data_IF_992203759243
#
_entry.id   IF_992203759243
#
_cell.length_a   1.000
_cell.length_b   1.000
_cell.length_c   1.000
_cell.angle_alpha   90.00
_cell.angle_beta   90.00
_cell.angle_gamma   90.00
#
_symmetry.space_group_name_H-M   'P 1'
#
loop_
_entity.id
_entity.type
_entity.pdbx_description
1 polymer ?
#
# COMPACT_ATOMS: atom_id res chain seq x y z
N UNK A 1 -12.66 2.52 -9.18
CA UNK A 1 -13.59 2.49 -7.48
C UNK A 1 -12.12 2.48 -6.59
N UNK A 2 -12.66 3.48 -6.03
CA UNK A 2 -11.17 3.88 -4.89
C UNK A 2 -10.33 2.89 -4.13
N UNK A 3 -9.86 2.09 -4.62
CA UNK A 3 -8.39 1.11 -3.61
C UNK A 3 -7.51 1.71 -3.64
N UNK A 4 -7.20 2.33 -2.73
CA UNK A 4 -5.80 3.16 -2.12
C UNK A 4 -4.58 2.29 -2.30
N UNK A 5 -4.04 1.62 -3.07
CA UNK A 5 -2.82 0.99 -2.78
C UNK A 5 -1.96 1.14 -2.27
N UNK A 6 -1.50 0.23 -1.66
CA UNK A 6 0.41 0.71 -1.06
C UNK A 6 1.32 0.40 -1.67
N UNK A 7 1.78 1.91 -1.88
CA UNK A 7 2.98 1.86 -2.97
C UNK A 7 4.21 1.37 -2.43
N UNK A 8 4.39 1.08 -1.42
CA UNK A 8 5.79 1.08 -0.84
C UNK A 8 5.78 0.04 0.33
N UNK A 9 6.68 -1.14 0.70
CA UNK A 9 6.96 -1.57 1.76
C UNK A 9 6.88 -1.91 2.69
N UNK A 10 5.88 -2.14 3.63
CA UNK A 10 5.60 -1.95 5.33
C UNK A 10 7.22 -2.14 5.70
N UNK A 11 7.24 -1.06 6.49
CA UNK A 11 8.53 -1.97 7.62
C UNK A 11 8.10 -1.62 8.82
N UNK A 12 6.74 -0.83 9.10
CA UNK A 12 6.17 -1.10 10.79
C UNK A 12 5.03 -1.25 10.69
N UNK A 13 3.55 -2.36 10.98
CA UNK A 13 2.45 -2.79 11.07
C UNK A 13 2.24 -2.27 12.46
N UNK A 14 0.83 -1.89 12.68
CA UNK A 14 0.75 -2.21 14.18
C UNK A 14 -1.15 -2.44 14.34
N UNK A 15 -1.23 -2.86 15.08
CA UNK A 15 -2.90 -3.16 15.74
C UNK A 15 -3.26 -2.23 17.14
N UNK A 16 -3.71 -1.58 17.03
CA UNK A 16 -4.05 -0.96 18.64
C UNK A 16 -4.81 -0.28 18.85
N UNK A 17 -5.17 -0.11 20.35
CA UNK A 17 -6.64 0.45 20.78
C UNK A 17 -6.31 2.29 20.86
N UNK A 18 -7.12 3.25 20.39
CA UNK A 18 -6.18 4.44 20.08
C UNK A 18 -7.02 4.89 21.75
N UNK A 19 -7.71 4.38 22.26
CA UNK A 19 -8.74 5.44 23.53
C UNK A 19 -9.13 6.78 23.19
N UNK A 20 -8.94 7.09 22.04
CA UNK A 20 -9.38 8.45 21.30
C UNK A 20 -9.96 8.46 19.86
N UNK A 21 -10.08 9.80 19.43
CA UNK A 21 -10.74 9.26 18.29
C UNK A 21 -9.37 9.66 17.43
N UNK A 22 -9.06 9.12 15.43
CA UNK A 22 -7.80 8.80 15.41
C UNK A 22 -7.11 9.97 15.47
N UNK A 23 -7.87 10.75 15.02
CA UNK A 23 -7.63 12.34 14.57
C UNK A 23 -6.32 13.14 15.82
N UNK A 24 -6.96 12.77 17.11
CA UNK A 24 -6.62 13.23 18.51
C UNK A 24 -5.60 12.13 18.54
N UNK A 25 -5.72 11.46 18.10
CA UNK A 25 -4.42 10.18 18.56
C UNK A 25 -3.24 10.36 17.73
N UNK A 26 -3.49 10.86 16.77
CA UNK A 26 -2.41 11.19 15.53
C UNK A 26 -1.99 12.53 15.53
N UNK A 27 -2.43 13.15 16.17
CA UNK A 27 -2.19 14.40 17.04
C UNK A 27 -0.86 14.26 17.88
N UNK A 28 -0.63 13.35 18.64
CA UNK A 28 -0.06 12.60 19.78
C UNK A 28 1.30 12.17 19.52
N UNK A 29 1.28 11.74 18.09
CA UNK A 29 2.41 11.02 17.55
C UNK A 29 3.70 11.81 16.94
N UNK A 30 4.68 11.50 17.84
CA UNK A 30 5.80 12.26 17.33
C UNK A 30 6.65 11.42 15.87
N UNK A 31 6.44 9.74 15.93
CA UNK A 31 6.54 9.45 14.83
C UNK A 31 5.21 8.94 13.92
N UNK A 32 4.72 9.70 13.46
CA UNK A 32 3.56 9.96 12.38
C UNK A 32 3.39 8.20 11.22
N UNK A 33 2.36 7.71 11.62
CA UNK A 33 2.27 6.64 9.92
C UNK A 33 2.21 6.95 8.59
N UNK A 34 2.47 6.47 7.74
CA UNK A 34 2.32 6.91 6.61
C UNK A 34 0.42 6.90 6.39
N UNK A 35 0.29 5.33 6.86
CA UNK A 35 -1.40 5.07 6.81
C UNK A 35 -2.11 4.73 8.09
N UNK A 36 -3.10 5.11 8.62
CA UNK A 36 -3.92 5.03 9.88
C UNK A 36 -5.41 4.81 9.48
N UNK A 37 -6.09 3.75 10.05
CA UNK A 37 -7.81 4.05 9.50
C UNK A 37 -7.89 2.95 11.11
N UNK A 38 -9.22 2.92 10.98
CA UNK A 38 -10.60 2.39 11.80
C UNK A 38 -10.38 0.78 11.62
N UNK A 39 -10.37 -0.22 12.89
CA UNK A 39 -10.49 -1.74 11.96
C UNK A 39 -11.66 -2.39 12.51
N UNK A 40 -11.91 -3.03 13.73
CA UNK A 40 -13.01 -3.78 13.68
C UNK A 40 -14.33 -2.87 14.28
N UNK A 41 -15.56 -3.82 13.36
CA UNK A 41 -16.87 -3.31 14.35
C UNK A 41 -16.67 -3.43 15.61
N UNK A 42 -17.83 -2.69 16.70
CA UNK A 42 -17.60 -2.93 17.67
C UNK A 42 -19.39 -2.50 18.54
N UNK A 43 -19.89 -3.34 19.51
CA UNK A 43 -21.54 -3.37 20.08
C UNK A 43 -21.29 -1.22 20.50
N UNK A 44 -22.33 -1.21 20.50
CA UNK A 44 -22.83 0.07 21.65
C UNK A 44 -21.94 0.15 23.14
N UNK A 45 -21.92 -1.11 23.42
CA UNK A 45 -21.15 -1.19 24.60
C UNK A 45 -19.38 -0.88 24.52
N UNK A 46 -19.30 -0.80 23.25
CA UNK A 46 -17.44 -0.67 23.56
C UNK A 46 -16.91 -1.99 23.55
N UNK A 47 -17.81 -3.13 23.22
CA UNK A 47 -16.94 -4.81 22.87
C UNK A 47 -16.72 -4.85 21.52
N UNK A 48 -15.47 -5.49 21.04
CA UNK A 48 -15.05 -5.85 19.85
C UNK A 48 -16.13 -7.05 19.33
N UNK A 49 -16.24 -6.85 17.95
CA UNK A 49 -17.09 -7.92 17.09
C UNK A 49 -16.02 -8.66 16.41
N UNK A 50 -15.48 -8.99 17.38
CA UNK A 50 -14.20 -10.10 16.24
C UNK A 50 -13.15 -10.56 17.52
N UNK A 51 -12.29 -11.73 16.74
CA UNK A 51 -11.04 -12.34 17.59
C UNK A 51 -10.06 -10.84 17.22
N UNK A 52 -9.40 -10.37 18.27
CA UNK A 52 -8.34 -9.22 18.24
C UNK A 52 -6.98 -10.04 19.21
N UNK A 53 -6.00 -10.54 18.90
CA UNK A 53 -4.00 -9.99 19.51
C UNK A 53 -3.72 -8.72 19.21
N UNK A 54 -3.48 -8.31 20.21
CA UNK A 54 -2.15 -7.21 20.91
C UNK A 54 -1.43 -7.26 21.25
N UNK A 55 0.24 -7.14 20.96
CA UNK A 55 1.44 -7.39 21.22
C UNK A 55 1.53 -8.73 21.80
N UNK A 56 0.81 -9.57 21.21
CA UNK A 56 0.90 -11.45 21.59
C UNK A 56 0.27 -11.67 22.10
N UNK A 57 -0.62 -11.35 22.67
CA UNK A 57 -1.95 -11.33 23.66
C UNK A 57 -3.76 -11.95 22.83
N UNK A 58 -4.40 -12.32 23.18
CA UNK A 58 -5.61 -12.53 22.68
C UNK A 58 -6.50 -12.03 23.37
N UNK A 59 -6.81 -10.74 23.28
CA UNK A 59 -7.62 -9.64 23.74
C UNK A 59 -8.92 -9.68 24.36
N UNK A 60 -9.56 -10.61 22.44
CA UNK A 60 -11.21 -10.92 22.40
C UNK A 60 -10.75 -12.04 21.69
N UNK A 61 -11.89 -12.72 22.09
CA UNK A 61 -12.00 -14.15 20.93
C UNK A 61 -13.69 -13.97 20.94
N UNK A 62 -13.97 -14.06 19.99
CA UNK A 62 -15.02 -14.14 19.52
C UNK A 62 -15.73 -15.14 18.64
N UNK A 63 -14.91 -16.12 18.69
CA UNK A 63 -14.73 -17.61 17.51
C UNK A 63 -14.45 -17.21 16.37
N UNK A 64 -14.47 -17.77 15.62
CA UNK A 64 -13.69 -18.63 14.56
C UNK A 64 -14.21 -17.33 13.39
N UNK A 65 -13.24 -16.52 12.31
CA UNK A 65 -13.55 -15.88 11.38
C UNK A 65 -12.23 -15.57 10.62
N UNK A 66 -12.13 -14.81 9.65
CA UNK A 66 -10.93 -14.44 8.39
C UNK A 66 -10.56 -12.70 8.59
N UNK A 67 -9.32 -13.18 9.28
CA UNK A 67 -8.64 -11.53 9.65
C UNK A 67 -7.61 -11.65 8.84
N UNK A 68 -6.77 -10.73 9.22
CA UNK A 68 -5.40 -10.48 9.05
C UNK A 68 -4.55 -9.73 10.31
N UNK A 69 -3.43 -10.05 10.16
CA UNK A 69 -2.58 -9.26 11.37
C UNK A 69 -1.06 -9.90 10.70
N UNK A 70 0.10 -10.02 12.00
CA UNK A 70 1.48 -9.83 11.75
C UNK A 70 1.96 -10.90 13.23
N UNK A 71 3.20 -11.27 12.90
CA UNK A 71 3.88 -11.71 13.78
C UNK A 71 5.26 -11.28 14.65
N UNK A 72 5.88 -10.25 13.24
CA UNK A 72 6.69 -9.88 13.32
C UNK A 72 6.87 -8.33 13.71
N UNK A 73 5.51 -7.50 13.29
CA UNK A 73 5.35 -6.49 12.92
C UNK A 73 5.72 -5.41 11.97
N UNK A 74 5.28 -6.16 11.00
CA UNK A 74 6.13 -5.90 9.53
C UNK A 74 5.25 -6.81 8.13
N UNK A 75 5.41 -8.03 8.06
CA UNK A 75 4.82 -8.97 7.04
C UNK A 75 3.23 -9.00 7.30
N UNK A 76 2.57 -8.54 6.33
CA UNK A 76 1.02 -8.85 7.40
C UNK A 76 0.69 -10.03 6.49
N UNK A 77 -0.06 -10.52 7.08
CA UNK A 77 -1.01 -11.93 6.58
C UNK A 77 -2.28 -12.21 6.73
N UNK A 78 -2.82 -12.78 5.87
CA UNK A 78 -4.57 -13.20 6.13
C UNK A 78 -4.31 -14.60 6.62
N UNK A 79 -5.35 -14.95 7.40
CA UNK A 79 -6.00 -16.25 8.00
C UNK A 79 -6.90 -16.40 9.10
N UNK A 80 -7.06 -17.37 9.82
CA UNK A 80 -7.70 -17.76 10.59
C UNK A 80 -6.77 -16.95 11.68
N UNK A 81 -7.77 -16.79 13.09
CA UNK A 81 -7.09 -15.71 14.28
C UNK A 81 -5.97 -17.13 15.46
N UNK A 82 -6.69 -18.30 14.80
CA UNK A 82 -6.10 -20.05 15.27
C UNK A 82 -4.90 -20.35 14.84
N UNK A 83 -4.30 -19.76 13.59
CA UNK A 83 -3.72 -20.55 12.28
C UNK A 83 -2.33 -20.68 13.22
N UNK A 84 -1.94 -19.60 14.33
CA UNK A 84 -0.92 -19.28 14.25
C UNK A 84 -1.12 -18.13 16.14
N UNK A 85 0.16 -18.05 16.47
CA UNK A 85 0.48 -17.05 17.66
C UNK A 85 0.86 -15.55 17.03
N UNK A 86 -0.21 -14.89 16.89
CA UNK A 86 -0.08 -13.52 16.18
C UNK A 86 0.54 -12.52 17.03
N UNK A 87 1.12 -11.47 16.62
CA UNK A 87 1.79 -10.44 17.51
C UNK A 87 0.49 -9.63 17.24
N UNK A 88 -0.17 -9.02 16.41
CA UNK A 88 -1.38 -8.61 16.02
C UNK A 88 -2.05 -8.82 15.31
N UNK A 89 -3.38 -9.23 15.43
CA UNK A 89 -4.31 -9.58 14.26
C UNK A 89 -5.45 -9.61 14.67
N UNK A 90 -6.41 -8.95 13.74
CA UNK A 90 -7.99 -8.77 13.82
C UNK A 90 -8.64 -9.97 12.86
N UNK A 91 -9.72 -10.01 13.21
CA UNK A 91 -10.98 -10.63 12.45
C UNK A 91 -11.63 -9.59 12.05
N UNK A 92 -11.89 -9.54 10.22
CA UNK A 92 -13.12 -8.33 10.06
C UNK A 92 -13.99 -8.97 10.14
N UNK A 93 -15.11 -8.27 10.82
CA UNK A 93 -16.60 -9.09 10.90
C UNK A 93 -17.41 -9.76 9.82
N UNK A 94 -16.86 -9.42 8.49
CA UNK A 94 -16.58 -10.59 7.34
C UNK A 94 -15.73 -10.15 6.57
N UNK A 95 -14.97 -11.85 6.56
CA UNK A 95 -14.21 -11.92 5.21
C UNK A 95 -15.04 -11.59 3.96
N UNK A 96 -14.41 -10.73 2.81
CA UNK A 96 -15.11 -10.64 1.80
C UNK A 96 -14.95 -11.45 0.82
N UNK A 97 -13.33 -11.40 0.49
CA UNK A 97 -12.94 -12.29 -0.10
C UNK A 97 -11.99 -13.37 0.36
N UNK A 98 -11.05 -14.61 -0.17
CA UNK A 98 -11.06 -15.30 -0.32
C UNK A 98 -10.49 -16.43 -0.72
N UNK A 99 -8.87 -16.19 -1.59
CA UNK A 99 -8.66 -16.76 -2.29
C UNK A 99 -9.27 -16.44 -3.95
N UNK A 100 -9.14 -15.36 -3.83
CA UNK A 100 -9.85 -14.61 -5.23
C UNK A 100 -10.87 -14.80 -5.36
N UNK A 101 -12.26 -15.26 -5.11
CA UNK A 101 -13.84 -15.52 -4.83
C UNK A 101 -14.21 -14.26 -3.56
N UNK A 102 -15.12 -13.55 -3.77
CA UNK A 102 -16.24 -13.56 -2.90
C UNK A 102 -16.58 -14.40 -2.38
N UNK A 103 -16.57 -14.53 -0.75
CA UNK A 103 -17.56 -15.67 0.14
C UNK A 103 -18.74 -14.74 0.87
N UNK A 104 -19.77 -15.52 0.67
CA UNK A 104 -21.18 -15.69 1.85
C UNK A 104 -20.58 -15.58 2.89
N UNK A 105 -20.86 -14.85 4.10
CA UNK A 105 -20.47 -14.92 5.51
C UNK A 105 -21.50 -16.06 6.17
N UNK A 106 -20.93 -16.95 6.93
CA UNK A 106 -21.93 -17.74 7.67
C UNK A 106 -22.93 -17.19 8.80
N UNK A 107 -23.18 -15.94 9.17
CA UNK A 107 -23.78 -15.26 9.57
C UNK A 107 -24.26 -14.13 8.92
N UNK A 108 -25.28 -13.37 9.24
CA UNK A 108 -26.21 -12.08 8.36
C UNK A 108 -26.48 -11.52 9.65
N UNK A 109 -26.16 -9.94 9.74
CA UNK A 109 -26.43 -9.19 10.42
C UNK A 109 -27.21 -8.12 9.72
N UNK A 110 -28.69 -7.84 9.51
CA UNK A 110 -29.53 -7.36 8.68
C UNK A 110 -28.84 -5.87 8.38
N UNK A 111 -28.73 -5.36 10.14
CA UNK A 111 -28.40 -4.00 10.10
C UNK A 111 -26.41 -3.75 9.54
N UNK A 112 -25.74 -5.02 9.36
CA UNK A 112 -24.04 -4.50 8.29
C UNK A 112 -24.39 -4.87 7.05
N UNK A 113 -25.51 -6.36 7.26
CA UNK A 113 -24.86 -7.14 5.96
C UNK A 113 -25.82 -6.32 4.73
N UNK A 114 -27.07 -5.98 4.56
CA UNK A 114 -28.32 -5.87 3.93
C UNK A 114 -28.23 -4.50 3.81
N UNK A 115 -27.96 -3.51 4.54
CA UNK A 115 -27.93 -1.82 4.54
C UNK A 115 -26.87 -1.46 3.43
N UNK A 116 -26.99 -0.58 2.76
CA UNK A 116 -26.23 -0.15 1.81
C UNK A 116 -25.48 1.24 2.46
N UNK A 117 -23.67 1.03 3.32
CA UNK A 117 -23.52 1.59 3.96
C UNK A 117 -21.77 2.46 3.35
N UNK A 118 -21.79 3.17 3.99
CA UNK A 118 -20.07 3.63 3.50
C UNK A 118 -18.96 2.46 3.96
N UNK A 119 -18.59 1.81 3.26
CA UNK A 119 -17.34 1.05 3.49
C UNK A 119 -15.97 0.74 3.44
N UNK A 120 -15.50 0.36 4.47
CA UNK A 120 -13.90 0.24 4.45
C UNK A 120 -13.34 -0.99 4.75
N UNK A 121 -12.09 -2.10 3.90
CA UNK A 121 -12.05 -3.21 4.14
C UNK A 121 -10.31 -3.17 3.53
N UNK A 122 -9.52 -3.85 4.35
CA UNK A 122 -7.91 -4.27 4.04
C UNK A 122 -8.19 -5.45 3.53
N UNK A 123 -6.85 -5.06 2.40
CA UNK A 123 -6.66 -6.69 1.92
C UNK A 123 -5.73 -6.47 0.99
N UNK A 124 -5.43 -7.78 0.04
CA UNK A 124 -4.12 -8.10 -0.84
C UNK A 124 -4.93 -8.10 -2.59
N UNK A 125 -4.29 -7.27 -3.03
CA UNK A 125 -4.66 -8.19 -4.54
C UNK A 125 -4.12 -9.70 -5.20
N UNK A 126 -4.29 -10.31 -6.28
CA UNK A 126 -3.63 -11.58 -6.79
C UNK A 126 -2.15 -10.80 -7.38
N UNK A 127 -2.21 -9.82 -7.37
CA UNK A 127 -0.50 -9.41 -7.83
C UNK A 127 0.57 -9.33 -6.16
N UNK A 128 -0.23 -9.19 -5.43
CA UNK A 128 0.28 -9.08 -3.85
C UNK A 128 0.39 -8.00 -3.40
N UNK A 129 0.19 -6.64 -3.79
CA UNK A 129 -0.12 -5.57 -3.60
C UNK A 129 -1.03 -5.64 -2.38
N UNK A 130 -0.78 -4.62 -1.25
CA UNK A 130 -1.67 -4.47 -0.28
C UNK A 130 -2.54 -3.09 -0.79
N UNK A 131 -3.77 -3.03 -0.20
CA UNK A 131 -4.78 -1.66 -0.45
C UNK A 131 -6.01 -2.15 0.50
N UNK A 132 -5.95 -0.24 0.86
CA UNK A 132 -7.63 0.11 1.45
C UNK A 132 -8.51 0.19 0.65
N UNK A 133 -9.59 -0.83 0.56
CA UNK A 133 -10.63 -0.84 0.24
C UNK A 133 -12.16 -0.01 0.47
N UNK A 134 -11.90 1.09 -0.73
CA UNK A 134 -13.31 2.05 0.30
C UNK A 134 -14.67 2.16 -0.84
N UNK A 135 -15.43 2.00 -0.33
CA UNK A 135 -17.08 2.05 -1.40
C UNK A 135 -17.97 3.28 -0.51
N UNK A 136 -18.79 3.67 -1.02
CA UNK A 136 -20.10 4.13 -0.22
C UNK A 136 -21.35 3.72 -0.89
N UNK A 137 -22.49 3.71 0.04
CA UNK A 137 -23.61 3.13 -0.43
C UNK A 137 -23.69 1.49 -0.88
N UNK A 138 -22.81 0.42 -0.23
CA UNK A 138 -22.84 -0.65 -0.88
C UNK A 138 -23.11 -1.94 0.39
N UNK A 139 -24.21 -2.57 0.12
CA UNK A 139 -24.13 -4.11 0.98
C UNK A 139 -23.39 -4.52 0.97
N UNK A 140 -22.91 -5.86 1.86
CA UNK A 140 -22.02 -6.23 2.09
C UNK A 140 -21.66 -7.09 0.85
N UNK A 141 -22.85 -7.96 0.51
CA UNK A 141 -22.47 -8.65 -1.23
C UNK A 141 -22.17 -8.10 -2.15
N UNK A 142 -23.00 -6.76 -2.25
CA UNK A 142 -22.45 -6.14 -3.42
C UNK A 142 -20.91 -5.66 -3.48
N UNK A 143 -20.38 -4.91 -2.33
CA UNK A 143 -19.04 -5.03 -2.11
C UNK A 143 -18.01 -5.91 -2.20
N UNK A 144 -18.22 -7.05 -1.27
CA UNK A 144 -17.75 -8.23 -1.93
C UNK A 144 -17.67 -8.82 -3.26
N UNK A 145 -18.72 -8.62 -3.83
CA UNK A 145 -18.74 -8.69 -5.62
C UNK A 145 -17.90 -7.44 -6.62
N UNK A 146 -17.69 -6.56 -5.86
CA UNK A 146 -17.03 -5.56 -6.43
C UNK A 146 -15.56 -5.66 -6.69
N UNK A 147 -15.55 -6.16 -5.12
CA UNK A 147 -13.74 -6.54 -4.92
C UNK A 147 -13.39 -7.96 -5.31
N UNK A 148 -14.02 -8.73 -5.66
CA UNK A 148 -13.78 -10.32 -6.57
C UNK A 148 -13.55 -9.87 -7.87
N UNK A 149 -14.21 -8.75 -8.58
CA UNK A 149 -13.73 -7.99 -9.63
C UNK A 149 -12.97 -7.41 -10.11
N UNK A 150 -12.59 -6.45 -9.09
CA UNK A 150 -10.99 -5.79 -8.52
C UNK A 150 -9.93 -6.44 -8.64
N UNK A 151 -10.17 -7.53 -8.63
CA UNK A 151 -8.73 -8.20 -8.41
C UNK A 151 -8.02 -9.09 -7.01
N UNK A 152 -9.25 -8.17 -6.12
CA UNK A 152 -8.16 -8.86 -4.50
C UNK A 152 -8.43 -10.53 -4.54
N UNK A 153 -7.13 -10.88 -3.80
CA UNK A 153 -7.19 -12.25 -3.37
C UNK A 153 -7.83 -12.61 -1.81
N UNK A 154 -7.57 -11.49 -1.26
CA UNK A 154 -7.99 -11.19 0.38
C UNK A 154 -8.96 -9.86 0.39
N UNK A 155 -9.58 -10.19 1.03
CA UNK A 155 -10.17 -8.65 1.69
C UNK A 155 -11.22 -9.05 2.83
N UNK A 156 -10.61 -8.16 4.09
CA UNK A 156 -11.85 -8.45 5.00
C UNK A 156 -12.35 -6.93 5.38
N UNK A 157 -13.76 -7.09 5.70
CA UNK A 157 -14.74 -5.58 5.97
C UNK A 157 -14.04 -4.97 7.00
N UNK A 158 -13.96 -4.37 7.49
CA UNK A 158 -13.91 -3.12 8.86
C UNK A 158 -15.29 -2.28 9.08
N UNK A 159 -14.68 -1.77 10.47
CA UNK A 159 -16.40 -0.60 10.32
C UNK A 159 -16.40 0.48 9.61
N UNK A 160 -17.72 0.03 9.04
CA UNK A 160 -18.12 1.57 8.41
C UNK A 160 -18.68 2.52 8.70
N UNK A 161 -19.65 2.51 7.59
CA UNK A 161 -20.51 4.15 7.90
C UNK A 161 -19.77 5.26 8.89
N UNK A 162 -20.95 5.57 10.04
CA UNK A 162 -20.08 6.77 10.67
C UNK A 162 -19.05 6.48 11.19
N UNK A 163 -18.16 5.32 11.43
CA UNK A 163 -17.19 4.79 12.10
C UNK A 163 -15.90 5.02 10.98
N UNK A 164 -16.06 5.32 9.41
CA UNK A 164 -15.03 4.88 8.39
C UNK A 164 -14.00 6.22 8.69
N UNK A 165 -12.68 5.99 9.04
CA UNK A 165 -11.80 6.90 8.83
C UNK A 165 -10.71 6.43 8.08
N UNK A 166 -9.73 7.14 7.41
CA UNK A 166 -8.56 6.89 6.61
C UNK A 166 -7.59 8.16 6.31
N UNK A 167 -6.63 7.64 7.33
CA UNK A 167 -5.68 9.42 6.86
C UNK A 167 -4.70 8.47 5.61
N UNK A 168 -4.17 9.20 5.16
CA UNK A 168 -3.20 9.06 3.27
C UNK A 168 -2.07 9.95 3.68
N UNK A 169 -0.88 8.89 3.79
CA UNK A 169 0.19 10.62 3.34
C UNK A 169 -0.40 11.95 3.61
N UNK A 170 0.11 11.92 5.51
CA UNK A 170 -0.33 13.32 5.45
C UNK A 170 -1.58 14.03 5.49
N UNK A 171 -2.94 12.77 4.50
CA UNK A 171 -4.21 14.06 4.42
C UNK A 171 -5.02 13.24 5.50
N UNK A 172 -6.22 13.40 5.70
CA UNK A 172 -7.72 13.00 5.68
C UNK A 172 -8.44 12.18 4.59
N UNK A 173 -8.75 11.22 4.28
CA UNK A 173 -9.51 10.95 3.32
C UNK A 173 -11.02 11.06 4.02
N UNK A 174 -11.12 10.47 4.95
CA UNK A 174 -12.40 10.20 5.86
C UNK A 174 -11.59 10.12 7.14
N UNK A 175 -12.80 11.29 7.53
CA UNK A 175 -12.97 11.40 9.03
C UNK A 175 -14.03 11.43 10.13
N UNK A 176 -13.61 10.87 11.28
CA UNK A 176 -14.82 10.24 12.26
C UNK A 176 -14.98 10.77 13.39
N UNK A 177 -15.70 11.23 14.02
CA UNK A 177 -15.72 11.53 15.16
C UNK A 177 -15.92 10.79 16.89
N UNK A 178 -15.97 9.27 16.00
CA UNK A 178 -16.05 8.42 17.03
C UNK A 178 -14.66 7.93 17.47
N UNK A 179 -14.32 7.53 18.74
CA UNK A 179 -13.53 6.39 19.46
C UNK A 179 -13.42 4.99 18.33
N UNK A 180 -12.42 4.55 17.70
CA UNK A 180 -12.73 3.08 17.45
C UNK A 180 -12.41 2.30 18.44
N UNK A 181 -12.71 0.99 18.26
CA UNK A 181 -12.42 -0.22 19.20
C UNK A 181 -10.99 0.08 19.71
N UNK A 182 -10.49 -0.61 17.90
CA UNK A 182 -8.93 -0.54 17.12
C UNK A 182 -9.23 0.36 16.05
N UNK A 183 -7.77 0.70 15.72
CA UNK A 183 -6.93 0.80 14.58
C UNK A 183 -5.57 0.45 13.98
N UNK A 184 -5.69 0.35 12.43
CA UNK A 184 -4.25 0.00 11.59
C UNK A 184 -3.36 1.03 11.78
N UNK A 185 -2.23 0.96 11.78
CA UNK A 185 -1.25 2.22 11.60
C UNK A 185 -0.50 1.43 11.00
N UNK A 186 -0.03 2.20 9.93
CA UNK A 186 1.34 1.67 9.22
C UNK A 186 2.56 2.58 8.46
N UNK A 187 3.30 1.91 8.46
CA UNK A 187 4.69 2.94 8.21
C UNK A 187 5.49 1.82 6.97
N UNK A 188 5.94 3.04 5.96
CA UNK A 188 6.44 2.28 4.61
C UNK A 188 7.67 2.63 4.47
N UNK A 189 8.60 1.80 3.71
CA UNK A 189 10.24 2.34 4.02
C UNK A 189 9.93 4.40 3.44
N UNK A 190 10.98 4.80 3.51
CA UNK A 190 11.08 6.11 3.44
C UNK A 190 11.18 5.92 1.52
N UNK A 191 10.23 7.21 1.00
CA UNK A 191 10.38 6.84 -0.18
C UNK A 191 12.31 7.54 -0.36
N UNK A 192 13.12 6.47 -1.47
CA UNK A 192 14.07 6.97 -1.45
C UNK A 192 13.76 8.63 -2.17
N UNK A 193 14.36 8.81 -1.62
CA UNK A 193 14.77 10.89 -2.34
C UNK A 193 15.30 10.88 -3.23
N UNK A 194 14.83 10.58 -4.46
CA UNK A 194 15.09 10.94 -5.64
C UNK A 194 15.45 12.56 -5.13
N UNK A 195 16.93 12.72 -5.19
CA UNK A 195 17.54 14.30 -4.43
C UNK A 195 16.69 15.25 -5.88
N UNK A 196 15.69 15.83 -5.81
CA UNK A 196 15.41 16.63 -7.11
C UNK A 196 16.58 17.48 -7.03
N UNK A 197 17.49 17.83 -7.86
CA UNK A 197 18.04 18.72 -8.17
C UNK A 197 17.63 19.84 -7.83
N UNK A 198 18.22 21.06 -6.58
CA UNK A 198 17.19 22.05 -6.36
C UNK A 198 17.87 22.77 -7.57
N UNK A 199 16.54 23.73 -8.19
CA UNK A 199 16.48 24.52 -9.57
C UNK A 199 17.14 25.58 -8.76
N UNK A 200 18.70 25.77 -8.53
CA UNK A 200 19.39 27.22 -9.27
C UNK A 200 20.79 26.68 -9.50
N UNK A 201 21.66 27.68 -10.18
CA UNK A 201 22.37 28.23 -11.04
C UNK A 201 23.76 26.87 -10.88
N UNK A 202 23.65 27.02 -12.40
CA UNK A 202 25.07 26.90 -13.25
C UNK A 202 26.20 26.00 -11.97
N UNK A 203 26.36 25.06 -11.41
CA UNK A 203 27.04 24.29 -11.04
C UNK A 203 27.03 22.69 -11.96
N UNK A 204 28.18 22.36 -12.36
CA UNK A 204 28.31 20.87 -12.82
C UNK A 204 26.98 19.90 -12.46
N UNK A 205 26.82 19.16 -13.28
CA UNK A 205 26.04 17.82 -13.63
C UNK A 205 26.97 17.05 -13.08
N UNK A 206 26.78 16.32 -11.49
CA UNK A 206 27.32 15.14 -11.05
C UNK A 206 26.75 13.95 -11.92
N UNK A 207 27.55 13.76 -12.60
CA UNK A 207 27.19 12.53 -13.03
C UNK A 207 27.97 11.20 -12.55
N UNK A 208 26.99 9.80 -13.14
CA UNK A 208 27.37 8.70 -12.33
C UNK A 208 27.85 8.14 -13.47
N UNK A 209 29.24 7.29 -12.94
CA UNK A 209 29.67 6.55 -14.58
C UNK A 209 29.04 4.53 -14.14
N UNK A 210 28.53 4.28 -14.98
CA UNK A 210 27.80 2.98 -15.11
C UNK A 210 28.25 1.78 -16.36
N UNK A 211 28.23 0.55 -15.67
CA UNK A 211 28.43 0.09 -16.89
C UNK A 211 27.27 -0.86 -17.58
N UNK A 212 26.70 -0.77 -18.65
CA UNK A 212 25.71 -1.37 -18.72
C UNK A 212 25.94 -3.67 -19.14
N UNK A 213 24.91 -3.74 -18.30
CA UNK A 213 25.14 -5.12 -17.96
C UNK A 213 24.25 -6.29 -19.18
N UNK A 214 23.28 -5.85 -20.00
CA UNK A 214 22.41 -6.51 -20.82
C UNK A 214 22.31 -5.25 -22.02
N UNK A 215 22.08 -5.40 -22.96
CA UNK A 215 21.80 -4.68 -24.39
C UNK A 215 20.76 -4.16 -24.27
N UNK A 216 20.28 -2.70 -23.71
CA UNK A 216 19.42 -1.66 -23.41
C UNK A 216 19.05 -0.71 -24.85
N UNK A 217 17.88 -0.56 -24.73
CA UNK A 217 17.01 0.21 -25.15
C UNK A 217 16.89 1.63 -25.52
N UNK A 218 17.25 2.25 -25.81
CA UNK A 218 17.18 3.78 -25.83
C UNK A 218 16.18 4.99 -26.60
N UNK A 219 15.49 5.58 -25.62
CA UNK A 219 14.31 6.31 -26.50
C UNK A 219 14.62 7.92 -26.57
N UNK A 220 14.00 8.62 -27.28
CA UNK A 220 14.11 9.79 -27.47
C UNK A 220 13.72 10.94 -26.49
N UNK A 221 13.70 12.35 -26.29
CA UNK A 221 13.30 12.98 -25.66
C UNK A 221 11.68 12.94 -24.96
N UNK A 222 11.01 12.59 -26.31
CA UNK A 222 9.62 12.60 -26.24
C UNK A 222 9.10 11.07 -25.94
N UNK A 223 10.42 10.34 -25.24
CA UNK A 223 9.74 9.24 -24.87
C UNK A 223 9.61 8.11 -25.70
N UNK A 224 9.66 7.97 -27.31
CA UNK A 224 9.68 7.11 -28.40
C UNK A 224 11.06 6.46 -28.49
N UNK A 225 10.81 5.16 -28.83
CA UNK A 225 12.04 3.75 -28.91
C UNK A 225 12.66 4.49 -30.26
N UNK A 226 14.64 4.94 -30.00
CA UNK A 226 15.32 5.04 -31.09
C UNK A 226 15.31 3.83 -31.95
N UNK A 227 14.57 3.82 -32.87
CA UNK A 227 14.79 2.12 -33.39
C UNK A 227 15.74 2.03 -34.62
N UNK A 228 16.52 0.54 -34.36
CA UNK A 228 18.37 0.46 -34.39
C UNK A 228 19.04 1.26 -33.59
N UNK A 229 18.92 1.49 -32.30
CA UNK A 229 19.88 2.31 -31.51
C UNK A 229 19.31 1.51 -30.33
N UNK A 230 20.45 1.55 -29.65
CA UNK A 230 20.95 0.41 -28.20
C UNK A 230 22.31 0.93 -27.59
N UNK A 231 22.51 0.36 -26.28
CA UNK A 231 23.59 0.88 -25.72
C UNK A 231 23.84 -0.68 -25.45
N UNK A 232 25.03 -1.10 -25.53
CA UNK A 232 25.79 -2.95 -25.69
C UNK A 232 26.29 -2.98 -24.18
N UNK A 233 25.95 -4.65 -24.22
CA UNK A 233 26.51 -5.07 -22.88
C UNK A 233 28.05 -4.86 -22.91
N UNK A 234 28.34 -4.25 -21.59
CA UNK A 234 29.88 -3.82 -21.46
C UNK A 234 30.36 -2.16 -21.75
N UNK A 235 29.05 -1.69 -22.62
CA UNK A 235 29.63 -0.04 -22.63
C UNK A 235 29.62 0.57 -21.42
N UNK A 236 30.54 1.64 -20.91
CA UNK A 236 30.54 2.54 -19.76
C UNK A 236 29.61 3.90 -20.30
N UNK A 237 28.45 4.21 -19.64
CA UNK A 237 27.97 5.08 -19.84
C UNK A 237 28.08 5.89 -18.93
N UNK A 238 27.26 7.06 -18.82
CA UNK A 238 27.33 8.62 -17.99
C UNK A 238 25.52 8.65 -17.91
N UNK A 239 25.55 8.32 -16.29
CA UNK A 239 23.89 8.45 -16.49
C UNK A 239 23.96 10.18 -15.56
N UNK A 240 23.33 11.27 -15.95
CA UNK A 240 23.42 12.43 -15.77
C UNK A 240 21.86 12.79 -15.08
N UNK A 241 22.54 13.14 -14.17
CA UNK A 241 21.00 13.93 -13.70
C UNK A 241 19.71 14.44 -13.62
N UNK A 242 19.27 14.07 -14.83
CA UNK A 242 18.02 14.73 -15.43
C UNK A 242 16.87 13.32 -15.55
N UNK A 243 15.97 13.56 -14.56
CA UNK A 243 15.20 12.53 -14.35
C UNK A 243 13.80 13.22 -15.17
N UNK A 244 13.56 13.19 -16.53
CA UNK A 244 12.09 13.51 -16.62
C UNK A 244 11.22 12.71 -16.55
N UNK A 245 10.38 13.17 -15.31
CA UNK A 245 9.43 12.87 -14.48
C UNK A 245 7.47 12.60 -15.54
N UNK A 246 7.83 13.45 -16.87
CA UNK A 246 6.77 13.22 -17.37
C UNK A 246 6.60 11.92 -18.59
N UNK A 247 8.01 11.55 -19.20
CA UNK A 247 8.09 10.29 -19.69
C UNK A 247 8.70 9.16 -18.63
N UNK A 248 8.89 9.42 -17.64
CA UNK A 248 9.79 8.24 -16.71
C UNK A 248 11.17 7.79 -16.79
N UNK A 249 11.87 8.91 -17.53
CA UNK A 249 13.16 8.40 -18.21
C UNK A 249 14.30 8.90 -17.65
N UNK A 250 15.83 8.92 -17.69
CA UNK A 250 16.82 9.46 -17.36
C UNK A 250 17.71 9.65 -18.29
N UNK A 251 18.57 10.39 -18.35
CA UNK A 251 19.75 11.34 -19.42
C UNK A 251 20.78 10.19 -19.43
N UNK A 252 21.36 9.90 -20.48
CA UNK A 252 22.40 8.94 -20.67
C UNK A 252 23.02 9.17 -21.61
N UNK A 253 24.23 9.02 -21.39
CA UNK A 253 25.49 9.66 -22.73
C UNK A 253 26.40 8.11 -22.52
N UNK A 254 25.52 7.86 -23.32
CA UNK A 254 26.80 6.02 -24.34
C UNK A 254 28.06 5.88 -25.35
N UNK A 255 28.15 5.05 -25.49
CA UNK A 255 29.46 5.04 -26.73
C UNK A 255 28.58 4.80 -27.77
N UNK A 256 28.79 5.31 -29.13
CA UNK A 256 28.29 4.94 -30.46
C UNK A 256 29.18 5.54 -31.63
N UNK A 257 30.02 4.30 -31.65
CA UNK A 257 30.71 4.20 -32.70
C UNK A 257 32.02 5.39 -32.25
N UNK A 258 32.72 5.80 -32.54
CA UNK A 258 33.82 7.04 -32.59
C UNK A 258 33.64 8.61 -31.44
N UNK A 259 32.04 8.26 -31.24
CA UNK A 259 31.63 9.38 -30.48
C UNK A 259 30.57 8.86 -28.91
N UNK A 260 30.39 9.86 -28.13
CA UNK A 260 29.32 10.06 -27.36
C UNK A 260 28.02 10.77 -28.00
N UNK A 261 26.96 9.78 -26.77
CA UNK A 261 25.48 10.18 -27.99
C UNK A 261 24.75 10.57 -26.49
N UNK A 262 23.76 11.42 -26.26
CA UNK A 262 22.74 11.56 -25.49
C UNK A 262 21.36 10.44 -26.13
N UNK A 263 21.11 10.27 -25.12
CA UNK A 263 19.83 9.69 -25.11
C UNK A 263 19.12 8.75 -23.47
N UNK A 264 17.66 8.63 -23.73
CA UNK A 264 17.22 8.06 -22.77
C UNK A 264 17.05 6.68 -22.22
N UNK A 265 16.87 6.72 -21.03
CA UNK A 265 16.65 4.78 -20.72
C UNK A 265 15.90 4.85 -19.68
N UNK A 266 14.89 4.11 -19.88
CA UNK A 266 13.55 3.79 -18.59
C UNK A 266 13.55 2.96 -17.59
N UNK A 267 14.83 1.63 -17.72
CA UNK A 267 15.16 1.25 -16.88
C UNK A 267 16.82 0.77 -16.53
N UNK A 268 17.03 1.07 -15.26
CA UNK A 268 17.91 1.61 -14.13
C UNK A 268 18.54 0.13 -14.11
N UNK A 269 18.00 -1.33 -14.02
CA UNK A 269 18.12 -2.52 -13.48
C UNK A 269 19.04 -3.02 -14.38
N UNK A 270 19.38 -3.00 -15.55
CA UNK A 270 20.37 -3.07 -16.52
C UNK A 270 21.50 -2.82 -16.44
N UNK A 271 22.14 -1.85 -15.25
CA UNK A 271 23.08 -1.13 -14.74
C UNK A 271 23.90 -1.17 -13.70
N UNK A 272 25.29 -1.32 -13.44
CA UNK A 272 26.01 -1.41 -12.26
C UNK A 272 26.87 -0.41 -12.20
N UNK A 273 26.60 0.20 -11.23
CA UNK A 273 27.69 1.69 -10.92
C UNK A 273 28.70 1.03 -10.53
N UNK A 274 29.61 2.29 -11.36
CA UNK A 274 31.47 1.95 -11.69
C UNK A 274 32.05 2.54 -10.35
#
# INVERSE_FOLDING_TARGET
>A
MPAYKIPRKIVRFEIFQPKTTLKSWLSKQNDKPDILFNASLYTSTNKPCGTIWNDGVMVSDQGNGFGFGTTDGKTVEFGSPYSKKWRDYITGYYGLVQNGKAIDPPWKDSYVFDKALNRIAFGQFKSGEFAIFCENGKTIKQYASNAERSGFKFLCNLDGGGSRALYWFGKWVYTSTRTPYNAVAIWLEPEKTIVKPSANTGKEVSSVRVVCNTQTKVYNSSGKVEIGRYITKGDICELRNKLDLDNLQIEIVYPAGNNMRTAYIKDLGNFTKL
#
